data_IF_052387431666
#
_entry.id   IF_052387431666
#
_cell.length_a   1.000
_cell.length_b   1.000
_cell.length_c   1.000
_cell.angle_alpha   90.00
_cell.angle_beta   90.00
_cell.angle_gamma   90.00
#
_symmetry.space_group_name_H-M   'P 1'
#
loop_
_entity.id
_entity.type
_entity.pdbx_description
1 polymer ?
#
# COMPACT_ATOMS: atom_id res chain seq x y z
N UNK A 1 -15.76 2.23 6.59
CA UNK A 1 -15.86 1.20 7.48
C UNK A 1 -14.60 0.40 7.89
N UNK A 2 -13.45 1.38 8.33
CA UNK A 2 -11.80 0.87 7.95
C UNK A 2 -11.24 -0.12 9.03
N UNK A 3 -12.34 -0.53 10.37
CA UNK A 3 -11.96 -1.09 10.80
C UNK A 3 -11.68 -2.63 10.51
N UNK A 4 -12.01 -3.00 9.28
CA UNK A 4 -12.24 -4.19 9.50
C UNK A 4 -11.16 -4.57 8.10
N UNK A 5 -10.32 -3.53 7.55
CA UNK A 5 -9.49 -3.88 6.32
C UNK A 5 -8.36 -3.62 7.44
N UNK A 6 -8.37 -2.57 8.46
CA UNK A 6 -7.48 -2.51 9.51
C UNK A 6 -6.61 -4.06 10.07
N UNK A 7 -7.29 -4.85 10.28
CA UNK A 7 -7.41 -5.72 11.15
C UNK A 7 -7.18 -6.94 10.72
N UNK A 8 -7.34 -7.00 9.30
CA UNK A 8 -7.25 -8.17 7.92
C UNK A 8 -5.28 -7.53 7.76
N UNK A 9 -5.25 -6.68 7.57
CA UNK A 9 -3.94 -5.92 7.31
C UNK A 9 -2.69 -6.11 8.39
N UNK A 10 -3.53 -6.28 9.71
CA UNK A 10 -2.50 -6.36 10.81
C UNK A 10 -1.90 -8.47 11.05
N UNK A 11 -3.41 -8.53 10.81
CA UNK A 11 -2.97 -9.95 10.80
C UNK A 11 -2.19 -10.52 9.72
N UNK A 12 -2.18 -10.23 8.69
CA UNK A 12 -1.44 -10.57 7.42
C UNK A 12 0.29 -10.02 7.54
N UNK A 13 0.39 -8.68 7.95
CA UNK A 13 1.95 -8.27 8.97
C UNK A 13 2.35 -8.99 10.05
N UNK A 14 1.49 -9.49 11.00
CA UNK A 14 2.16 -10.09 11.78
C UNK A 14 2.49 -11.85 11.13
N UNK A 15 1.43 -11.88 10.13
CA UNK A 15 2.19 -13.32 9.53
C UNK A 15 3.35 -13.81 8.95
N UNK A 16 3.83 -12.32 8.18
CA UNK A 16 4.56 -12.01 7.64
C UNK A 16 6.18 -11.55 8.27
N UNK A 17 5.63 -11.53 9.47
CA UNK A 17 7.12 -10.96 10.97
C UNK A 17 6.95 -9.54 10.58
N UNK A 18 6.51 -8.68 10.29
CA UNK A 18 6.38 -7.22 9.49
C UNK A 18 6.28 -6.18 10.67
N UNK A 19 6.76 -5.83 11.20
CA UNK A 19 6.22 -4.58 12.46
C UNK A 19 5.67 -3.30 11.20
N UNK A 20 4.76 -3.15 11.97
CA UNK A 20 4.48 -1.70 11.01
C UNK A 20 3.61 -0.64 12.74
N UNK A 21 3.86 0.57 12.18
CA UNK A 21 3.11 1.67 12.98
C UNK A 21 1.83 1.71 13.10
N UNK A 22 0.95 2.24 14.33
CA UNK A 22 -0.40 2.01 14.13
C UNK A 22 -0.73 3.56 13.42
N UNK A 23 -0.12 4.10 13.23
CA UNK A 23 -0.45 5.21 12.21
C UNK A 23 -0.11 4.81 10.44
N UNK A 24 1.02 4.33 10.00
CA UNK A 24 0.88 3.72 8.82
C UNK A 24 -0.04 1.83 8.57
N UNK A 25 -0.42 1.39 9.80
CA UNK A 25 -1.22 0.55 9.92
C UNK A 25 -2.98 1.44 9.52
N UNK A 26 -3.32 2.33 10.28
CA UNK A 26 -4.56 3.04 9.80
C UNK A 26 -4.22 3.43 8.69
N UNK A 27 -3.11 4.10 8.21
CA UNK A 27 -2.92 4.77 6.60
C UNK A 27 -3.59 3.23 5.17
N UNK A 28 -2.84 2.16 6.00
CA UNK A 28 -3.38 1.40 4.55
C UNK A 28 -4.89 1.01 4.84
N UNK A 29 -5.26 0.86 5.88
CA UNK A 29 -6.62 0.55 6.12
C UNK A 29 -7.71 1.38 5.40
N UNK A 30 -7.35 2.87 5.18
CA UNK A 30 -8.08 3.60 4.31
C UNK A 30 -7.91 3.92 2.87
N UNK A 31 -6.67 3.22 2.98
CA UNK A 31 -6.07 3.02 1.04
C UNK A 31 -6.98 1.84 0.68
N UNK A 32 -6.76 0.66 1.74
CA UNK A 32 -8.01 -0.18 0.95
C UNK A 32 -9.20 -0.31 0.99
N UNK A 33 -9.99 0.79 2.09
CA UNK A 33 -10.93 1.51 1.54
C UNK A 33 -11.37 2.37 0.24
N UNK A 34 -10.01 2.78 0.27
CA UNK A 34 -10.33 3.72 -1.64
C UNK A 34 -10.40 2.99 -2.74
N UNK A 35 -9.43 1.86 -2.25
CA UNK A 35 -9.42 0.82 -3.41
C UNK A 35 -9.95 -0.63 -3.05
N UNK A 36 -8.49 -1.40 -2.64
CA UNK A 36 -8.74 -2.94 -2.69
C UNK A 36 -8.35 -3.28 -1.47
N UNK A 37 -8.65 -4.35 -0.96
CA UNK A 37 -7.90 -4.81 0.15
C UNK A 37 -6.99 -5.71 -0.19
N UNK A 38 -6.74 -6.54 -1.49
CA UNK A 38 -5.98 -6.93 -2.22
C UNK A 38 -4.51 -6.04 -2.22
N UNK A 39 -4.36 -4.60 -2.61
CA UNK A 39 -4.03 -3.79 -2.84
C UNK A 39 -3.16 -3.22 -1.49
N UNK A 40 -3.73 -2.78 -0.75
CA UNK A 40 -3.23 -2.47 0.76
C UNK A 40 -1.93 -3.61 1.18
N UNK A 41 -2.66 -5.16 1.16
CA UNK A 41 -1.84 -6.43 1.59
C UNK A 41 -0.66 -6.42 0.14
N UNK A 42 -0.27 -6.19 -0.59
CA UNK A 42 0.10 -6.42 -1.89
C UNK A 42 1.58 -4.87 -1.06
N UNK A 43 1.41 -3.64 -0.54
CA UNK A 43 2.11 -2.44 -0.35
C UNK A 43 3.01 -2.97 0.94
N UNK A 44 2.56 -4.03 1.75
CA UNK A 44 3.06 -4.35 2.65
C UNK A 44 5.13 -4.83 2.91
N UNK A 45 4.70 -5.60 1.61
CA UNK A 45 6.45 -6.17 1.43
C UNK A 45 7.04 -4.66 0.79
N UNK A 46 6.81 -4.08 -0.35
CA UNK A 46 7.60 -2.98 -0.87
C UNK A 46 7.62 -1.93 0.40
N UNK A 47 7.00 -1.59 1.05
CA UNK A 47 6.91 -0.86 2.29
C UNK A 47 8.00 -1.22 3.41
N UNK A 48 8.12 -2.28 3.19
CA UNK A 48 8.74 -3.17 4.52
C UNK A 48 10.30 -3.27 4.07
N UNK A 49 10.03 -3.25 2.96
CA UNK A 49 11.70 -3.12 1.92
C UNK A 49 12.25 -1.76 1.88
N UNK A 50 11.37 -0.50 1.81
CA UNK A 50 11.87 1.02 1.75
C UNK A 50 12.40 1.17 3.33
N UNK A 51 11.14 0.20 4.30
CA UNK A 51 11.64 0.94 5.92
C UNK A 51 12.96 0.33 6.16
N UNK A 52 13.14 -1.19 5.58
CA UNK A 52 14.67 -1.29 6.09
C UNK A 52 16.02 -0.45 5.08
N UNK A 53 15.77 -0.08 3.74
CA UNK A 53 16.77 0.78 3.42
C UNK A 53 16.91 2.04 4.15
N UNK A 54 15.66 2.63 4.61
CA UNK A 54 15.64 3.87 5.47
C UNK A 54 16.49 3.41 6.64
N UNK A 55 16.91 2.61 7.20
CA UNK A 55 17.62 1.80 8.40
C UNK A 55 16.51 1.96 9.56
N UNK A 56 15.45 1.73 9.44
CA UNK A 56 13.97 1.12 10.03
C UNK A 56 13.80 -0.25 10.33
N UNK A 57 13.22 -0.46 11.45
CA UNK A 57 12.87 -2.02 11.79
C UNK A 57 11.27 -2.00 11.41
N UNK A 58 10.29 -1.01 11.23
CA UNK A 58 8.95 -1.46 11.30
C UNK A 58 8.63 0.17 10.39
N UNK A 59 7.65 -0.64 9.17
CA UNK A 59 6.86 0.04 8.78
C UNK A 59 6.09 1.46 9.35
N UNK A 60 6.71 3.00 8.22
CA UNK A 60 6.04 4.55 9.29
C UNK A 60 5.10 4.66 7.91
N UNK A 61 4.38 5.64 8.58
CA UNK A 61 3.18 6.26 7.21
C UNK A 61 3.85 6.77 5.89
N UNK A 62 5.45 7.15 6.38
CA UNK A 62 5.98 7.97 4.98
C UNK A 62 6.26 7.01 4.22
N UNK A 63 6.19 5.86 4.48
CA UNK A 63 6.85 4.64 3.88
C UNK A 63 5.74 3.78 2.92
N UNK A 64 4.90 3.64 3.59
CA UNK A 64 3.34 3.74 2.66
C UNK A 64 3.18 4.67 1.65
N UNK A 65 2.88 6.21 2.09
CA UNK A 65 2.55 7.04 1.21
C UNK A 65 3.86 7.29 -0.04
N UNK A 66 5.05 7.20 0.26
CA UNK A 66 5.89 6.62 -0.53
C UNK A 66 5.76 5.87 -1.67
N UNK A 67 5.27 4.62 -1.01
CA UNK A 67 5.29 3.25 -1.86
C UNK A 67 3.54 3.15 -2.67
N UNK A 68 2.66 4.04 -1.77
CA UNK A 68 1.67 3.77 -3.15
C UNK A 68 1.49 5.12 -3.66
N UNK A 69 2.60 6.01 -4.02
CA UNK A 69 3.15 7.02 -5.23
C UNK A 69 3.73 5.69 -6.49
N UNK A 70 4.49 5.19 -6.16
CA UNK A 70 5.08 4.18 -6.85
C UNK A 70 4.70 3.10 -7.39
N UNK A 71 3.66 2.53 -6.24
CA UNK A 71 2.97 0.81 -7.19
C UNK A 71 1.52 1.56 -7.31
N UNK A 72 1.03 1.48 -8.40
CA UNK A 72 -0.55 2.31 -8.60
C UNK A 72 -1.23 1.03 -8.31
N UNK A 73 -2.65 1.09 -8.15
CA UNK A 73 -4.05 0.21 -8.67
C UNK A 73 -4.46 0.27 -9.42
N UNK A 74 -5.12 -0.65 -10.07
CA UNK A 74 -6.00 -0.76 -10.91
C UNK A 74 -6.80 0.30 -11.65
N UNK A 75 -7.75 1.16 -10.74
CA UNK A 75 -8.17 2.57 -11.29
C UNK A 75 -7.00 3.71 -11.20
N UNK A 76 -6.18 3.59 -10.37
CA UNK A 76 -5.30 4.65 -10.88
C UNK A 76 -4.25 4.45 -12.45
N UNK A 77 -4.14 3.10 -12.63
CA UNK A 77 -3.23 2.44 -13.43
C UNK A 77 -4.84 2.35 -14.84
N UNK A 78 -5.77 1.99 -14.80
CA UNK A 78 -6.28 2.08 -16.17
C UNK A 78 -6.82 3.99 -16.59
N UNK A 79 -6.71 4.79 -15.45
CA UNK A 79 -7.10 6.21 -15.94
C UNK A 79 -5.55 6.77 -16.44
N UNK A 80 -4.33 6.34 -16.05
CA UNK A 80 -2.91 6.72 -16.57
C UNK A 80 -3.36 6.26 -18.43
N UNK A 81 -3.62 5.19 -18.38
CA UNK A 81 -4.09 4.45 -19.81
C UNK A 81 -4.92 4.96 -20.36
N UNK A 82 -5.82 5.41 -19.96
CA UNK A 82 -6.81 6.56 -21.10
C UNK A 82 -6.49 7.75 -20.91
N UNK A 83 -6.11 8.53 -19.94
CA UNK A 83 -5.48 10.21 -19.85
C UNK A 83 -4.24 10.19 -21.32
N UNK A 84 -3.53 8.59 -21.53
CA UNK A 84 -2.05 8.72 -22.42
C UNK A 84 -2.70 8.27 -23.32
N UNK A 85 -3.58 7.54 -23.92
CA UNK A 85 -4.16 6.59 -25.02
C UNK A 85 -3.73 7.05 -26.35
N UNK A 86 -3.11 7.99 -26.81
CA UNK A 86 -2.11 8.36 -28.10
C UNK A 86 -0.69 7.98 -27.89
N UNK A 87 -0.30 7.17 -26.34
CA UNK A 87 0.88 6.45 -26.86
C UNK A 87 1.36 5.30 -26.26
N UNK A 88 -0.28 4.56 -26.52
CA UNK A 88 -0.51 3.30 -26.40
C UNK A 88 -0.54 2.59 -27.95
N UNK A 89 -0.69 1.26 -28.01
CA UNK A 89 -0.85 0.77 -29.28
C UNK A 89 -2.41 0.52 -29.06
N UNK A 90 -3.34 0.30 -30.29
CA UNK A 90 -4.86 -0.09 -30.04
C UNK A 90 -4.92 -1.58 -30.43
#
# INVERSE_FOLDING_TARGET
MPMLEREIIKIRAQTEGISISEEALNHLGEIGTKTTLRYSVQLLTPANLLAKINGKDSIEKEHVEEISELFYDAKSSAKILADQQDKYMK
#
